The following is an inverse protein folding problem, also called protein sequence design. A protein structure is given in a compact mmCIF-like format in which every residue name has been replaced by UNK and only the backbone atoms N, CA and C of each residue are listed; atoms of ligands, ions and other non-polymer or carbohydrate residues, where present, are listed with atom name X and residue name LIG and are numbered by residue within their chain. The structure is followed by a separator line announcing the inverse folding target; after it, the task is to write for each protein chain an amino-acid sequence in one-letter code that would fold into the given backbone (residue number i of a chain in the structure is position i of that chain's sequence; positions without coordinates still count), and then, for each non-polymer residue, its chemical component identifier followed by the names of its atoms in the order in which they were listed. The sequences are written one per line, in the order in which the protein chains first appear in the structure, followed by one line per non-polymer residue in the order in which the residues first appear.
data_IF_283723897543
#
_entry.id   IF_283723897543
#
_cell.length_a   1.000
_cell.length_b   1.000
_cell.length_c   1.000
_cell.angle_alpha   90.00
_cell.angle_beta   90.00
_cell.angle_gamma   90.00
#
_symmetry.space_group_name_H-M   'P 1'
#
loop_
_entity.id
_entity.type
_entity.pdbx_description
1 polymer ?
#
# COMPACT_ATOMS: atom_id res chain seq x y z
N UNK A 1 -14.99 8.64 -2.21
CA UNK A 1 -13.55 9.62 -2.69
C UNK A 1 -12.93 9.41 -4.34
N UNK A 2 -12.53 7.82 -4.24
CA UNK A 2 -11.84 7.18 -5.57
C UNK A 2 -12.27 7.67 -6.64
N UNK A 3 -13.86 7.29 -6.90
CA UNK A 3 -14.08 7.42 -8.21
C UNK A 3 -13.99 8.96 -8.51
N UNK A 4 -14.54 9.55 -7.16
CA UNK A 4 -14.91 11.29 -7.72
C UNK A 4 -13.33 12.16 -7.97
N UNK A 5 -12.27 10.88 -7.18
CA UNK A 5 -10.90 11.73 -7.63
C UNK A 5 -10.50 11.59 -9.06
N UNK A 6 -10.65 10.25 -9.25
CA UNK A 6 -10.48 10.11 -11.04
C UNK A 6 -11.30 10.62 -11.98
N UNK A 7 -12.44 10.73 -11.39
CA UNK A 7 -13.37 11.60 -12.74
C UNK A 7 -13.27 13.16 -12.47
N UNK A 8 -12.76 13.80 -11.47
CA UNK A 8 -12.05 14.83 -10.98
C UNK A 8 -11.12 14.90 -12.23
N UNK A 9 -10.38 14.05 -12.07
CA UNK A 9 -8.49 14.09 -12.65
C UNK A 9 -8.82 13.89 -14.52
N UNK A 10 -10.00 13.45 -14.63
CA UNK A 10 -9.74 13.26 -16.11
C UNK A 10 -10.81 14.32 -16.73
N UNK A 11 -12.19 14.78 -16.23
CA UNK A 11 -12.77 16.08 -15.96
C UNK A 11 -12.79 17.57 -16.03
N UNK A 12 -12.06 17.93 -14.84
CA UNK A 12 -11.26 19.01 -14.17
C UNK A 12 -12.73 19.46 -13.81
N UNK A 13 -14.19 18.83 -13.46
CA UNK A 13 -15.22 19.83 -12.92
C UNK A 13 -14.91 19.83 -11.73
N UNK A 14 -15.15 21.72 -11.23
CA UNK A 14 -15.12 21.99 -10.16
C UNK A 14 -16.60 21.28 -9.37
N UNK A 15 -17.81 20.70 -9.61
CA UNK A 15 -18.26 20.32 -8.99
C UNK A 15 -17.86 19.02 -8.48
N UNK A 16 -17.32 17.89 -8.96
CA UNK A 16 -16.69 17.05 -8.55
C UNK A 16 -15.49 17.35 -7.40
N UNK A 17 -14.77 18.52 -7.29
CA UNK A 17 -13.80 18.86 -6.22
C UNK A 17 -14.86 18.96 -5.17
N UNK A 18 -15.72 19.56 -5.36
CA UNK A 18 -16.65 20.40 -4.10
C UNK A 18 -17.07 19.29 -3.37
N UNK A 19 -17.73 17.94 -4.23
CA UNK A 19 -18.41 16.63 -3.86
C UNK A 19 -17.22 16.13 -3.06
N UNK A 20 -15.92 16.04 -3.57
CA UNK A 20 -15.02 15.10 -3.27
C UNK A 20 -14.85 15.95 -1.58
N UNK A 21 -14.58 17.05 -1.74
CA UNK A 21 -14.25 17.83 -0.39
C UNK A 21 -14.83 17.66 0.77
N UNK A 22 -16.15 17.46 0.46
CA UNK A 22 -17.59 17.09 1.64
C UNK A 22 -17.27 15.86 2.31
N UNK A 23 -16.68 15.00 1.36
CA UNK A 23 -16.64 13.25 1.36
C UNK A 23 -15.21 13.29 2.31
N UNK A 24 -14.22 13.81 1.99
CA UNK A 24 -13.03 13.95 2.60
C UNK A 24 -13.13 14.91 4.13
N UNK A 25 -13.71 16.09 3.92
CA UNK A 25 -14.19 16.16 5.75
C UNK A 25 -15.19 15.22 6.25
N UNK A 26 -16.48 14.85 5.87
CA UNK A 26 -16.80 13.73 6.44
C UNK A 26 -16.63 12.00 7.03
N UNK A 27 -15.09 12.26 6.02
CA UNK A 27 -14.39 11.17 6.59
C UNK A 27 -13.37 10.92 7.61
N UNK A 28 -12.69 11.93 8.09
CA UNK A 28 -12.22 12.69 9.19
C UNK A 28 -13.24 11.94 10.88
N UNK A 29 -14.33 11.80 10.83
CA UNK A 29 -15.18 11.04 11.65
C UNK A 29 -15.30 9.83 11.19
N UNK A 30 -14.42 9.26 10.31
CA UNK A 30 -14.67 7.45 10.04
C UNK A 30 -14.04 6.46 11.16
N UNK A 31 -14.29 5.53 11.88
CA UNK A 31 -13.96 4.60 12.75
C UNK A 31 -13.10 3.59 12.33
N UNK A 32 -12.53 3.61 11.07
CA UNK A 32 -11.25 2.92 10.41
C UNK A 32 -10.42 3.41 10.18
N UNK A 33 -9.59 3.52 10.66
CA UNK A 33 -8.05 4.40 10.33
C UNK A 33 -7.43 3.59 9.38
N UNK A 34 -7.91 3.38 8.10
CA UNK A 34 -7.03 2.55 7.56
C UNK A 34 -6.95 3.37 5.85
N UNK A 35 -6.32 3.00 4.79
CA UNK A 35 -6.33 3.56 3.24
C UNK A 35 -7.21 3.29 2.37
N UNK A 36 -8.27 1.76 3.02
CA UNK A 36 -8.85 1.47 1.82
C UNK A 36 -10.48 2.48 2.32
N UNK A 37 -10.09 2.86 3.73
CA UNK A 37 -12.04 3.21 3.93
C UNK A 37 -12.00 4.50 4.89
N UNK A 38 -10.89 4.91 5.28
CA UNK A 38 -10.52 5.63 6.45
C UNK A 38 -9.58 6.81 6.16
N UNK A 39 -9.98 7.98 6.66
CA UNK A 39 -9.05 9.08 7.41
C UNK A 39 -7.90 9.16 6.25
N UNK A 40 -7.15 7.97 6.72
CA UNK A 40 -5.75 8.15 5.87
C UNK A 40 -6.17 7.94 3.97
N UNK A 41 -6.36 7.51 3.32
CA UNK A 41 -7.22 7.25 1.87
C UNK A 41 -7.60 8.41 1.67
N UNK A 42 -8.21 9.09 2.43
CA UNK A 42 -8.76 10.46 2.32
C UNK A 42 -7.60 11.85 2.22
N UNK A 43 -6.88 11.37 3.14
CA UNK A 43 -5.97 12.57 3.14
C UNK A 43 -4.73 12.61 1.90
N UNK A 44 -4.37 11.39 1.40
CA UNK A 44 -4.18 10.92 0.41
C UNK A 44 -4.67 11.50 -0.53
N UNK A 45 -5.86 11.34 -0.86
CA UNK A 45 -7.27 12.18 -1.64
C UNK A 45 -6.96 14.13 -1.72
N UNK A 46 -6.88 14.29 -0.78
CA UNK A 46 -6.42 15.95 -0.47
C UNK A 46 -5.43 16.36 -1.03
N UNK A 47 -4.09 15.55 -0.44
CA UNK A 47 -2.95 15.60 -1.12
C UNK A 47 -2.95 16.22 -2.13
N UNK A 48 -3.42 14.90 -3.00
CA UNK A 48 -3.14 14.74 -4.73
C UNK A 48 -4.15 15.81 -4.81
N UNK A 49 -5.42 16.57 -4.46
CA UNK A 49 -6.00 17.23 -5.19
C UNK A 49 -5.49 18.78 -4.53
N UNK A 50 -4.42 18.48 -3.85
CA UNK A 50 -3.74 20.07 -3.21
C UNK A 50 -2.96 20.36 -4.68
N UNK A 51 -1.64 19.39 -4.56
CA UNK A 51 -0.96 19.19 -5.73
C UNK A 51 -1.64 19.58 -7.34
N UNK A 52 -3.15 18.93 -7.58
CA UNK A 52 -3.52 19.70 -9.03
C UNK A 52 -4.05 21.14 -9.11
N UNK A 53 -4.91 21.76 -7.67
CA UNK A 53 -5.79 22.89 -8.43
C UNK A 53 -4.61 23.82 -7.31
N UNK A 54 -4.22 23.41 -6.08
CA UNK A 54 -3.58 24.46 -5.51
C UNK A 54 -4.19 25.47 -4.48
N UNK A 55 -5.96 24.91 -4.73
CA UNK A 55 -6.99 25.22 -3.55
C UNK A 55 -6.46 25.41 -2.52
N UNK A 56 -6.62 26.16 -1.24
CA UNK A 56 -5.97 26.53 0.08
C UNK A 56 -7.26 25.70 0.58
N UNK A 57 -8.41 25.03 0.45
CA UNK A 57 -9.47 24.45 1.10
C UNK A 57 -8.78 22.66 0.99
N UNK A 58 -8.28 22.16 0.70
CA UNK A 58 -7.47 20.98 0.28
C UNK A 58 -6.22 20.83 1.75
N UNK A 59 -5.40 21.82 1.47
CA UNK A 59 -4.00 21.52 2.62
C UNK A 59 -5.03 22.24 4.12
N UNK A 60 -6.15 22.61 4.34
CA UNK A 60 -7.03 22.43 5.12
C UNK A 60 -7.65 21.32 5.79
N UNK A 61 -8.36 20.74 4.81
CA UNK A 61 -8.83 19.56 4.83
C UNK A 61 -7.35 18.28 5.53
N UNK A 62 -6.47 18.57 4.69
CA UNK A 62 -4.91 17.95 4.40
C UNK A 62 -5.35 17.61 6.14
N UNK A 63 -4.74 18.82 7.02
CA UNK A 63 -4.19 19.29 7.95
C UNK A 63 -5.26 18.80 9.17
N UNK A 64 -6.29 19.11 9.08
CA UNK A 64 -7.57 18.50 9.69
C UNK A 64 -7.09 16.72 9.93
N UNK A 65 -7.14 16.24 9.28
CA UNK A 65 -7.19 15.31 8.73
C UNK A 65 -6.56 14.16 9.76
N UNK A 66 -4.69 14.90 9.15
CA UNK A 66 -3.52 14.55 9.86
C UNK A 66 -3.99 14.44 11.49
N UNK A 67 -4.68 15.92 11.63
CA UNK A 67 -4.16 16.15 13.42
C UNK A 67 -4.91 15.01 13.94
N UNK A 68 -6.49 14.72 13.17
CA UNK A 68 -7.43 13.99 14.07
C UNK A 68 -6.52 12.26 13.99
N UNK A 69 -6.15 12.39 12.76
CA UNK A 69 -5.28 10.84 12.66
C UNK A 69 -4.07 10.00 13.58
N UNK A 70 -3.42 11.29 13.74
CA UNK A 70 -2.25 11.73 14.64
C UNK A 70 -3.07 11.19 16.05
N UNK A 71 -4.17 11.72 16.55
CA UNK A 71 -4.35 12.15 17.97
C UNK A 71 -5.50 10.22 18.19
N UNK A 72 -6.07 9.70 16.66
CA UNK A 72 -6.18 8.57 17.38
C UNK A 72 -5.10 6.97 17.46
N UNK A 73 -3.96 7.67 17.31
CA UNK A 73 -2.86 6.43 17.59
C UNK A 73 -2.65 6.16 18.61
N UNK A 74 -2.91 4.32 19.09
CA UNK A 74 -2.63 3.58 20.56
C UNK A 74 -1.36 4.51 20.98
N UNK A 75 -1.54 4.00 22.21
CA UNK A 75 -0.20 3.68 22.72
C UNK A 75 0.88 2.49 22.57
N UNK A 76 0.14 1.52 21.76
CA UNK A 76 0.97 0.24 21.45
C UNK A 76 1.17 0.98 19.88
N UNK A 77 1.30 2.14 19.51
CA UNK A 77 1.67 2.75 18.04
C UNK A 77 1.08 2.80 16.98
N UNK A 78 -0.19 1.77 17.19
CA UNK A 78 -0.86 1.51 16.38
C UNK A 78 -2.55 1.85 16.12
N UNK A 79 -3.34 1.73 15.03
CA UNK A 79 -4.57 2.50 14.37
C UNK A 79 -5.80 1.54 14.59
N UNK A 80 -6.62 1.76 14.98
CA UNK A 80 -8.02 1.10 15.39
C UNK A 80 -8.72 1.52 14.31
N UNK A 81 -9.37 -0.19 13.66
CA UNK A 81 -10.65 -0.22 12.92
C UNK A 81 -12.02 0.20 13.57
N UNK A 82 -12.85 -0.14 13.03
CA UNK A 82 -13.94 0.21 13.80
C UNK A 82 -14.69 -1.70 14.56
N UNK A 83 -14.33 -2.46 13.97
CA UNK A 83 -14.07 -4.07 14.42
C UNK A 83 -12.62 -4.52 15.63
N UNK A 84 -12.51 -2.96 16.21
CA UNK A 84 -11.04 -3.29 16.94
C UNK A 84 -10.22 -4.26 15.85
N UNK A 85 -10.00 -4.24 15.13
CA UNK A 85 -8.63 -4.70 13.98
C UNK A 85 -7.32 -3.53 14.46
N UNK A 86 -6.26 -4.52 14.44
CA UNK A 86 -5.02 -2.86 14.18
C UNK A 86 -3.91 -3.82 13.56
N UNK A 87 -4.11 -2.99 12.44
CA UNK A 87 -3.24 -3.95 10.92
C UNK A 87 -1.31 -3.24 11.09
N UNK A 88 -0.83 -3.62 10.90
CA UNK A 88 0.71 -3.76 10.76
C UNK A 88 0.66 -3.23 9.19
N UNK A 89 -0.30 -3.56 7.86
CA UNK A 89 0.33 -3.62 6.26
C UNK A 89 -0.16 -1.71 5.53
N UNK A 90 0.51 -1.82 4.88
CA UNK A 90 -0.02 -0.38 3.73
C UNK A 90 -1.43 -0.48 4.30
N UNK A 91 -2.20 -1.41 3.66
CA UNK A 91 -4.13 -1.18 2.92
C UNK A 91 -4.60 -0.82 4.57
N UNK A 92 -4.41 -1.83 5.59
CA UNK A 92 -5.41 -1.90 6.70
C UNK A 92 -4.21 -1.34 7.64
N UNK A 93 -3.23 -0.32 7.68
CA UNK A 93 -2.17 -0.14 9.23
C UNK A 93 -1.47 0.46 9.23
N UNK A 94 -0.52 0.35 10.53
CA UNK A 94 0.59 1.38 10.59
C UNK A 94 0.95 1.86 9.40
N UNK A 95 2.03 0.53 8.52
CA UNK A 95 2.57 1.00 7.17
C UNK A 95 1.84 2.16 6.87
N UNK A 96 0.50 2.30 5.96
CA UNK A 96 0.06 3.06 5.22
C UNK A 96 -0.17 4.32 6.06
N UNK A 97 -0.91 4.66 7.49
CA UNK A 97 -1.07 5.82 8.35
C UNK A 97 0.24 6.58 8.47
N UNK A 98 1.17 5.61 8.89
CA UNK A 98 2.49 6.47 8.73
C UNK A 98 2.65 7.20 7.52
N UNK A 99 2.81 6.29 6.00
CA UNK A 99 2.66 6.64 5.02
C UNK A 99 2.20 8.13 4.63
N UNK A 100 0.90 7.90 5.20
CA UNK A 100 -0.17 9.32 4.89
C UNK A 100 0.01 10.33 5.71
N UNK A 101 0.83 10.09 6.78
CA UNK A 101 1.07 11.61 7.53
C UNK A 101 2.53 11.77 7.46
N UNK A 102 3.13 10.88 7.03
CA UNK A 102 4.82 11.60 6.27
C UNK A 102 4.53 12.32 4.70
N UNK A 103 3.56 12.04 4.24
CA UNK A 103 3.56 12.69 2.66
C UNK A 103 2.89 14.42 3.13
N UNK A 104 1.96 14.23 4.15
CA UNK A 104 1.62 15.52 4.38
C UNK A 104 2.77 16.16 5.57
N UNK A 105 3.67 15.94 6.23
CA UNK A 105 4.77 16.26 7.00
C UNK A 105 5.35 15.75 7.65
N UNK A 106 6.88 15.33 7.88
CA UNK A 106 7.92 15.43 7.91
C UNK A 106 8.37 14.82 9.59
N UNK A 107 8.06 13.33 9.95
CA UNK A 107 8.00 13.27 11.45
C UNK A 107 9.03 12.34 11.48
N UNK A 108 10.01 12.72 11.82
CA UNK A 108 11.51 11.14 12.10
C UNK A 108 10.93 10.72 13.02
N UNK A 109 10.39 11.25 14.47
CA UNK A 109 9.54 10.76 15.17
C UNK A 109 8.69 9.52 15.13
N UNK A 110 7.56 9.99 14.35
CA UNK A 110 6.54 8.99 13.85
C UNK A 110 6.90 7.62 13.16
N UNK A 111 8.13 8.09 12.50
CA UNK A 111 8.90 7.33 11.07
C UNK A 111 9.83 5.68 11.99
N UNK A 112 10.09 6.04 13.44
CA UNK A 112 10.93 5.82 13.85
C UNK A 112 10.38 4.75 14.80
N UNK A 113 8.97 5.18 15.47
CA UNK A 113 8.32 4.23 16.20
C UNK A 113 7.84 3.53 15.59
N UNK A 114 6.66 4.09 14.78
CA UNK A 114 6.43 2.88 13.47
C UNK A 114 7.17 1.74 12.99
N UNK A 115 8.73 2.16 12.39
CA UNK A 115 9.53 1.07 11.80
C UNK A 115 9.82 0.12 13.65
N UNK A 116 9.82 0.77 14.92
CA UNK A 116 10.17 -0.36 16.33
C UNK A 116 9.03 -0.91 16.25
N UNK A 117 7.85 -0.57 16.42
CA UNK A 117 6.44 -1.13 15.95
C UNK A 117 6.84 -2.47 15.06
N UNK A 118 6.80 -1.80 13.83
CA UNK A 118 6.69 -3.19 12.67
C UNK A 118 7.74 -4.13 12.97
N UNK A 119 8.97 -3.62 13.33
CA UNK A 119 10.16 -4.58 13.71
C UNK A 119 10.02 -5.44 14.70
N UNK A 120 9.04 -5.17 16.03
CA UNK A 120 9.04 -5.75 17.21
C UNK A 120 7.58 -7.32 16.63
N UNK A 121 7.06 -6.81 15.31
CA UNK A 121 6.16 -7.74 15.12
C UNK A 121 6.63 -8.67 13.58
N UNK A 122 7.45 -8.48 13.06
CA UNK A 122 8.41 -9.47 12.27
C UNK A 122 8.41 -10.75 12.94
N UNK A 123 8.38 -11.45 12.17
CA UNK A 123 8.71 -12.65 11.83
C UNK A 123 10.06 -12.87 11.33
N UNK A 124 11.11 -13.37 11.57
CA UNK A 124 12.41 -13.64 11.46
C UNK A 124 12.63 -15.33 11.42
N UNK A 125 12.62 -16.41 10.24
CA UNK A 125 12.98 -17.85 10.43
C UNK A 125 13.60 -18.10 9.33
N UNK A 126 15.41 -18.07 9.74
CA UNK A 126 16.07 -18.22 8.40
C UNK A 126 16.52 -17.34 7.52
N UNK A 127 16.37 -15.88 8.07
CA UNK A 127 16.78 -14.91 7.47
C UNK A 127 15.93 -14.15 6.67
N UNK A 128 14.64 -14.68 5.97
CA UNK A 128 13.45 -13.22 5.53
C UNK A 128 12.83 -13.20 6.10
N UNK A 129 12.29 -12.54 6.38
CA UNK A 129 11.35 -11.60 7.14
C UNK A 129 9.92 -11.36 6.67
N UNK A 130 8.91 -11.29 7.69
CA UNK A 130 7.46 -12.01 7.40
C UNK A 130 6.51 -10.82 8.54
N UNK A 131 5.19 -10.40 8.35
CA UNK A 131 4.49 -9.90 9.16
C UNK A 131 3.06 -10.65 8.89
N UNK A 132 2.23 -10.81 10.19
CA UNK A 132 0.89 -11.16 9.79
C UNK A 132 0.43 -9.47 9.63
N UNK A 133 -1.28 -10.21 9.73
CA UNK A 133 -1.99 -8.89 9.29
C UNK A 133 -2.10 -7.69 10.40
N UNK A 134 -2.47 -8.27 11.71
CA UNK A 134 -2.09 -7.61 12.80
C UNK A 134 -1.09 -8.58 13.83
N UNK A 135 -1.04 -7.88 14.90
CA UNK A 135 -0.09 -8.46 15.99
C UNK A 135 -0.83 -9.64 16.57
N UNK A 136 0.18 -10.72 16.71
CA UNK A 136 -0.39 -12.20 16.92
C UNK A 136 1.04 -12.88 17.25
N UNK A 137 1.01 -14.15 17.84
CA UNK A 137 2.10 -14.93 18.32
C UNK A 137 2.06 -15.80 16.98
N UNK A 138 1.65 -15.68 15.74
CA UNK A 138 1.90 -16.92 14.98
C UNK A 138 1.25 -16.64 13.39
N UNK A 139 2.52 -16.58 12.62
CA UNK A 139 2.12 -16.03 10.71
C UNK A 139 1.07 -16.65 10.16
N UNK A 140 0.29 -18.07 10.81
CA UNK A 140 -0.80 -18.82 10.20
C UNK A 140 -1.96 -18.00 10.92
N UNK A 141 -3.33 -17.28 10.13
CA UNK A 141 -4.01 -17.03 10.45
C UNK A 141 -5.33 -17.68 11.10
N UNK A 142 -5.89 -17.44 12.13
CA UNK A 142 -6.54 -18.25 13.26
C UNK A 142 -7.57 -19.44 12.21
N UNK A 143 -8.55 -18.26 11.21
CA UNK A 143 -9.45 -18.49 10.51
C UNK A 143 -9.29 -20.09 9.80
N UNK A 144 -8.25 -20.07 9.37
CA UNK A 144 -8.36 -20.81 8.24
C UNK A 144 -6.52 -21.70 7.88
N UNK A 145 -6.07 -21.27 9.03
CA UNK A 145 -4.07 -21.76 9.13
C UNK A 145 -3.29 -21.00 7.88
N UNK A 146 -3.66 -20.15 7.05
CA UNK A 146 -2.98 -20.03 5.87
C UNK A 146 -2.28 -18.80 6.34
N UNK A 147 -1.22 -18.67 5.61
CA UNK A 147 -0.05 -17.66 5.62
C UNK A 147 -0.16 -16.73 4.71
N UNK A 148 -0.02 -15.66 4.47
CA UNK A 148 -0.64 -14.63 3.54
C UNK A 148 0.76 -13.83 3.09
N UNK A 149 1.00 -13.79 1.73
CA UNK A 149 2.45 -12.87 0.93
C UNK A 149 1.72 -11.76 0.28
N UNK A 150 1.01 -11.08 0.69
CA UNK A 150 0.44 -10.19 -0.02
C UNK A 150 0.54 -8.84 -0.07
N UNK A 151 0.44 -7.95 -0.68
CA UNK A 151 -0.14 -6.87 -1.04
C UNK A 151 -0.69 -5.67 0.30
N UNK A 152 -1.83 -6.65 0.80
CA UNK A 152 -3.24 -6.48 1.64
C UNK A 152 -2.84 -7.26 2.60
N UNK A 153 -2.39 -7.90 2.72
CA UNK A 153 -1.55 -8.91 4.10
C UNK A 153 -0.37 -9.17 3.90
N UNK A 154 0.90 -8.95 4.92
CA UNK A 154 2.22 -9.76 4.58
C UNK A 154 3.57 -8.84 4.36
N UNK A 155 4.18 -9.26 3.68
CA UNK A 155 5.65 -8.52 3.54
C UNK A 155 5.46 -7.21 2.12
N UNK A 156 4.89 -7.81 1.25
CA UNK A 156 4.86 -6.67 0.18
C UNK A 156 3.68 -5.79 0.89
N UNK A 157 2.83 -5.77 1.76
CA UNK A 157 1.95 -4.70 2.30
C UNK A 157 2.60 -3.49 3.21
N UNK A 158 3.93 -4.41 4.01
CA UNK A 158 4.75 -3.43 4.88
C UNK A 158 5.66 -2.93 4.03
N UNK A 159 6.29 -3.67 3.72
CA UNK A 159 7.20 -2.68 1.80
C UNK A 159 7.04 -1.80 1.50
N UNK A 160 5.50 -1.80 1.11
CA UNK A 160 5.24 -0.86 0.04
C UNK A 160 5.14 0.83 0.96
N UNK A 161 4.17 0.35 2.14
CA UNK A 161 4.44 2.10 3.08
C UNK A 161 5.22 2.26 4.01
N UNK A 162 6.24 1.24 4.28
CA UNK A 162 7.44 1.35 5.19
C UNK A 162 8.76 1.39 4.24
N UNK A 163 8.91 1.26 3.09
CA UNK A 163 9.97 1.05 2.18
C UNK A 163 11.27 2.23 3.04
N UNK A 164 10.56 3.59 3.09
CA UNK A 164 11.96 4.89 3.32
C UNK A 164 12.02 4.71 4.79
N UNK A 165 11.72 3.97 5.88
CA UNK A 165 11.80 4.62 7.17
C UNK A 165 12.19 3.20 7.88
N UNK A 166 12.16 2.17 7.42
CA UNK A 166 11.98 0.62 7.77
C UNK A 166 13.44 0.29 7.88
N UNK A 167 13.99 0.00 9.03
CA UNK A 167 15.52 -0.70 9.05
C UNK A 167 15.90 -1.33 7.90
N UNK A 168 16.96 -1.27 6.87
CA UNK A 168 17.28 -1.76 5.81
C UNK A 168 17.82 -3.36 5.43
N UNK A 169 18.02 -3.63 6.85
CA UNK A 169 18.06 -5.13 6.81
C UNK A 169 16.57 -5.84 6.46
N UNK A 170 16.16 -5.11 7.63
CA UNK A 170 14.66 -5.96 7.61
C UNK A 170 14.28 -6.05 6.51
N UNK A 171 13.83 -4.71 5.54
CA UNK A 171 13.73 -4.26 4.52
C UNK A 171 14.28 -5.35 3.34
N UNK A 172 15.42 -5.61 3.60
CA UNK A 172 15.56 -6.79 2.65
C UNK A 172 15.42 -8.25 2.57
N UNK A 173 15.09 -8.31 4.36
CA UNK A 173 14.72 -9.78 4.81
C UNK A 173 13.39 -9.77 4.26
N UNK A 174 12.71 -8.85 4.26
CA UNK A 174 10.56 -8.66 3.56
C UNK A 174 11.11 -9.12 2.07
N UNK A 175 12.17 -8.52 1.48
CA UNK A 175 12.30 -8.41 -0.53
C UNK A 175 12.57 -10.05 -0.67
N UNK A 176 13.65 -10.17 0.06
CA UNK A 176 14.09 -11.93 -0.28
C UNK A 176 12.87 -12.70 0.05
N UNK A 177 12.06 -12.55 1.20
CA UNK A 177 10.68 -13.59 1.16
C UNK A 177 10.14 -13.41 0.10
N UNK A 178 9.84 -12.44 -0.54
CA UNK A 178 8.42 -12.07 -2.00
C UNK A 178 9.52 -12.53 -2.79
N UNK A 179 10.92 -12.47 -3.36
CA UNK A 179 11.61 -13.10 -4.38
C UNK A 179 11.68 -14.64 -4.04
N UNK A 180 11.42 -15.64 -2.86
CA UNK A 180 11.56 -16.70 -2.64
C UNK A 180 9.92 -17.11 -2.98
N UNK A 181 8.92 -16.66 -2.50
CA UNK A 181 7.68 -17.22 -2.02
C UNK A 181 6.46 -16.34 -3.03
N UNK A 182 6.68 -15.44 -3.22
CA UNK A 182 5.76 -13.34 -4.04
C UNK A 182 5.28 -13.92 -5.44
N UNK A 183 5.69 -14.85 -6.30
CA UNK A 183 5.09 -15.16 -7.53
C UNK A 183 4.87 -16.67 -7.47
N UNK A 184 2.87 -15.49 -6.37
CA UNK A 184 2.00 -17.10 -6.92
C UNK A 184 1.86 -17.49 -7.88
N UNK A 185 0.84 -18.65 -7.93
CA UNK A 185 0.43 -19.10 -9.20
C UNK A 185 -1.04 -18.68 -9.53
N UNK A 186 -1.59 -19.17 -10.79
CA UNK A 186 -2.82 -18.66 -10.91
C UNK A 186 -4.25 -18.71 -10.52
N UNK A 187 -4.04 -19.30 -9.15
CA UNK A 187 -5.20 -19.12 -7.95
C UNK A 187 -5.09 -17.85 -7.24
N UNK A 188 -3.94 -17.26 -6.73
CA UNK A 188 -4.33 -15.86 -6.45
C UNK A 188 -4.17 -15.01 -7.94
N UNK A 189 -3.38 -15.13 -9.11
CA UNK A 189 -3.76 -14.55 -10.03
C UNK A 189 -2.66 -13.12 -10.19
N UNK A 190 -2.64 -12.18 -11.07
CA UNK A 190 -1.59 -11.64 -11.02
C UNK A 190 -1.64 -9.85 -11.13
N UNK A 191 -2.81 -9.96 -10.17
CA UNK A 191 -3.28 -7.93 -9.69
C UNK A 191 -2.29 -7.54 -8.32
N UNK A 192 -2.42 -6.34 -8.13
CA UNK A 192 -1.89 -5.63 -7.34
C UNK A 192 -2.14 -6.14 -5.96
N UNK A 193 -3.37 -6.20 -5.45
CA UNK A 193 -4.14 -6.96 -4.09
C UNK A 193 -2.97 -7.34 -3.58
N UNK A 194 -3.62 -8.75 -4.51
CA UNK A 194 -3.06 -9.89 -4.16
C UNK A 194 -2.70 -11.09 -4.69
N UNK A 195 -1.78 -10.51 -5.71
CA UNK A 195 -0.91 -11.32 -6.89
C UNK A 195 -0.28 -10.95 -7.07
N UNK A 196 0.87 -11.12 -7.93
CA UNK A 196 2.24 -11.12 -8.50
C UNK A 196 2.46 -9.52 -8.69
N UNK A 197 1.81 -9.00 -9.07
CA UNK A 197 2.07 -7.77 -9.77
C UNK A 197 2.65 -6.34 -8.24
N UNK A 198 1.98 -7.19 -7.30
CA UNK A 198 1.87 -6.21 -6.16
C UNK A 198 3.01 -6.28 -5.52
N UNK A 199 3.54 -7.55 -5.25
CA UNK A 199 4.62 -8.66 -4.56
C UNK A 199 5.71 -7.87 -5.44
N UNK A 200 5.35 -8.00 -7.08
CA UNK A 200 6.72 -7.08 -7.82
C UNK A 200 7.12 -5.98 -7.41
N UNK A 201 6.21 -4.91 -7.23
CA UNK A 201 6.03 -3.67 -6.88
C UNK A 201 6.94 -3.33 -5.44
N UNK A 202 6.84 -4.39 -4.27
CA UNK A 202 7.68 -4.23 -3.37
C UNK A 202 8.94 -4.69 -3.45
N UNK A 203 9.22 -5.39 -4.42
CA UNK A 203 10.96 -5.45 -5.17
C UNK A 203 11.57 -4.37 -5.58
N UNK A 204 10.32 -3.30 -6.05
CA UNK A 204 10.98 -1.77 -6.88
C UNK A 204 11.20 -1.17 -5.56
N UNK A 205 10.43 -1.43 -4.36
CA UNK A 205 10.93 -0.66 -3.44
C UNK A 205 12.10 -0.58 -3.28
N UNK A 206 12.61 -1.99 -2.88
CA UNK A 206 13.76 -2.56 -2.21
C UNK A 206 15.13 -1.60 -2.93
N UNK A 207 14.78 -1.99 -4.87
CA UNK A 207 15.37 -0.97 -5.52
C UNK A 207 15.85 -0.01 -5.26
N UNK A 208 14.38 0.99 -4.86
CA UNK A 208 14.85 2.56 -4.68
C UNK A 208 15.46 2.82 -3.74
N UNK A 209 15.77 1.85 -2.46
CA UNK A 209 16.08 1.98 -1.02
C UNK A 209 17.39 1.77 -1.02
N UNK A 210 17.96 1.18 -1.87
CA UNK A 210 19.48 0.37 -2.11
C UNK A 210 20.22 0.88 -3.55
N UNK A 211 19.52 1.09 -4.14
CA UNK A 211 19.78 0.76 -5.83
C UNK A 211 20.72 0.06 -6.16
N UNK A 212 20.16 -1.29 -5.80
CA UNK A 212 20.98 -2.71 -5.98
C UNK A 212 20.64 -3.15 -7.38
N UNK A 213 20.62 -3.12 -9.14
CA UNK A 213 19.91 -4.00 -10.03
C UNK A 213 19.56 -4.89 -9.99
N UNK A 214 19.81 -5.96 -8.55
CA UNK A 214 19.15 -7.00 -8.31
C UNK A 214 18.04 -6.92 -8.44
N UNK A 215 17.53 -6.07 -7.51
CA UNK A 215 15.96 -5.70 -7.39
C UNK A 215 15.17 -5.35 -8.27
N UNK A 216 15.47 -4.51 -9.11
CA UNK A 216 15.00 -4.52 -10.61
C UNK A 216 15.07 -5.28 -11.21
N UNK A 217 15.70 -6.16 -11.21
CA UNK A 217 15.85 -7.84 -12.37
C UNK A 217 14.81 -8.15 -11.62
N UNK A 218 14.81 -8.82 -10.56
CA UNK A 218 13.94 -9.40 -10.11
C UNK A 218 12.20 -9.03 -9.84
N UNK A 219 12.30 -7.54 -9.77
CA UNK A 219 10.96 -6.67 -10.59
C UNK A 219 10.27 -7.05 -11.57
N UNK A 220 11.50 -7.17 -12.95
CA UNK A 220 11.26 -7.38 -13.90
C UNK A 220 10.90 -9.27 -14.11
N UNK A 221 11.26 -9.79 -13.85
CA UNK A 221 11.34 -11.60 -13.71
C UNK A 221 9.49 -11.33 -12.76
N UNK A 222 9.14 -10.98 -11.95
CA UNK A 222 7.52 -10.64 -10.96
C UNK A 222 6.75 -10.17 -13.12
N UNK A 223 6.96 -9.30 -13.32
CA UNK A 223 6.38 -8.35 -14.75
C UNK A 223 6.45 -9.41 -15.77
N UNK A 224 7.14 -10.23 -15.91
CA UNK A 224 6.83 -11.39 -17.03
C UNK A 224 6.15 -12.40 -16.51
N UNK A 225 6.70 -13.26 -15.31
CA UNK A 225 5.52 -13.91 -14.81
C UNK A 225 3.60 -13.55 -14.87
N UNK A 226 3.57 -12.04 -14.42
CA UNK A 226 2.40 -11.46 -14.11
C UNK A 226 1.68 -11.12 -15.42
N UNK A 227 2.45 -11.32 -16.45
CA UNK A 227 1.81 -10.60 -17.94
C UNK A 227 1.94 -12.08 -18.55
N UNK A 228 2.06 -13.15 -18.27
CA UNK A 228 1.88 -14.66 -18.49
C UNK A 228 0.52 -15.07 -18.24
N UNK A 229 0.51 -14.60 -17.00
CA UNK A 229 -0.49 -15.24 -15.93
C UNK A 229 -1.90 -14.57 -16.47
N UNK A 230 -1.83 -12.98 -16.52
CA UNK A 230 -2.64 -12.70 -17.21
C UNK A 230 -3.41 -13.26 -18.26
N UNK A 231 -2.32 -13.29 -19.86
CA UNK A 231 -3.11 -14.33 -20.80
C UNK A 231 -3.72 -15.56 -20.27
N UNK A 232 -2.94 -16.03 -19.60
CA UNK A 232 -3.54 -17.53 -19.05
C UNK A 232 -5.02 -17.37 -18.55
N UNK A 233 -5.60 -16.51 -17.62
CA UNK A 233 -6.74 -16.14 -16.82
C UNK A 233 -7.12 -15.61 -17.94
N UNK A 234 -6.92 -14.50 -18.92
CA UNK A 234 -7.76 -14.28 -20.08
C UNK A 234 -8.24 -15.64 -21.05
N UNK A 235 -7.57 -16.27 -21.28
CA UNK A 235 -8.05 -17.28 -22.28
C UNK A 235 -9.05 -18.56 -21.55
N UNK A 236 -8.45 -18.59 -20.29
CA UNK A 236 -9.61 -19.54 -19.36
C UNK A 236 -10.45 -19.12 -19.03
N UNK A 237 -10.90 -17.68 -19.07
CA UNK A 237 -12.11 -16.80 -18.71
C UNK A 237 -12.92 -16.53 -20.22
N UNK A 238 -12.13 -16.50 -21.36
CA UNK A 238 -12.71 -16.27 -22.12
C UNK A 238 -12.80 -14.83 -22.50
N UNK A 239 -12.08 -13.62 -21.28
CA UNK A 239 -12.24 -12.01 -21.13
C UNK A 239 -11.04 -11.49 -20.37
N UNK A 240 -10.76 -10.51 -20.35
CA UNK A 240 -9.96 -9.80 -19.73
C UNK A 240 -10.89 -9.13 -18.55
N UNK A 241 -9.78 -8.96 -17.30
CA UNK A 241 -10.35 -8.17 -16.39
C UNK A 241 -9.61 -6.77 -15.95
N UNK A 242 -10.41 -6.07 -16.28
CA UNK A 242 -10.04 -4.16 -16.31
C UNK A 242 -9.95 -3.20 -14.92
N UNK A 243 -10.03 -4.20 -13.77
CA UNK A 243 -9.91 -3.72 -12.61
C UNK A 243 -8.27 -3.58 -12.18
N UNK A 244 -8.15 -2.36 -11.63
CA UNK A 244 -6.47 -2.05 -11.04
C UNK A 244 -6.33 -2.91 -10.39
N UNK A 245 -6.89 -3.12 -8.85
CA UNK A 245 -6.10 -4.17 -7.79
C UNK A 245 -6.07 -5.42 -8.04
N UNK A 246 -7.26 -6.15 -9.25
CA UNK A 246 -7.43 -7.62 -9.06
C UNK A 246 -7.50 -7.62 -10.95
N UNK A 247 -7.10 -6.97 -11.72
CA UNK A 247 -7.53 -6.95 -13.56
C UNK A 247 -5.67 -6.67 -13.65
N UNK A 248 -5.86 -6.33 -15.10
CA UNK A 248 -4.80 -6.46 -16.37
C UNK A 248 -4.35 -4.66 -15.96
N UNK A 249 -5.21 -4.19 -15.73
CA UNK A 249 -4.74 -2.33 -15.06
C UNK A 249 -3.86 -2.37 -14.51
N UNK A 250 -4.01 -3.07 -13.15
CA UNK A 250 -2.77 -3.03 -12.15
C UNK A 250 -1.35 -4.04 -12.73
N UNK A 251 -1.53 -4.87 -13.35
CA UNK A 251 -0.62 -5.49 -14.10
C UNK A 251 0.25 -4.45 -15.50
N UNK A 252 -0.71 -4.18 -16.18
CA UNK A 252 -0.37 -3.06 -17.23
C UNK A 252 0.79 -1.67 -16.28
N UNK A 253 0.23 -1.42 -15.63
CA UNK A 253 1.15 -0.34 -14.27
C UNK A 253 2.25 -0.77 -13.80
N UNK A 254 1.98 -2.15 -13.52
CA UNK A 254 3.63 -2.33 -12.38
C UNK A 254 4.66 -2.69 -13.60
N UNK A 255 4.47 -3.05 -15.09
CA UNK A 255 5.45 -3.30 -15.94
C UNK A 255 5.87 -2.18 -16.74
N UNK A 256 4.62 -1.04 -16.91
CA UNK A 256 5.55 0.37 -17.44
C UNK A 256 6.19 0.88 -15.75
N UNK A 257 6.07 0.33 -14.64
CA UNK A 257 7.08 1.16 -13.58
C UNK A 257 8.62 -0.07 -13.58
N UNK A 258 8.63 -0.79 -14.06
CA UNK A 258 9.74 -1.69 -14.23
C UNK A 258 10.38 -0.83 -15.30
N UNK A 259 9.84 -0.21 -16.65
CA UNK A 259 10.39 0.32 -17.79
C UNK A 259 10.91 1.49 -17.22
N UNK A 260 10.57 2.50 -16.65
CA UNK A 260 10.55 3.63 -16.24
C UNK A 260 11.34 3.82 -15.25
N UNK A 261 11.45 2.49 -14.13
CA UNK A 261 12.46 2.51 -13.11
C UNK A 261 11.72 3.78 -11.66
N UNK A 262 9.92 3.55 -12.08
CA UNK A 262 9.55 4.00 -10.68
C UNK A 262 8.86 3.15 -10.53
N UNK A 263 9.42 3.00 -8.67
CA UNK A 263 9.06 2.79 -7.61
C UNK A 263 7.67 3.24 -6.74
N UNK A 264 7.05 4.26 -7.12
CA UNK A 264 5.88 4.72 -6.98
C UNK A 264 4.41 3.56 -6.66
N UNK A 265 4.27 3.07 -6.04
CA UNK A 265 2.81 1.93 -5.83
C UNK A 265 1.81 3.26 -6.31
N UNK A 266 1.08 2.39 -6.80
CA UNK A 266 -0.66 3.03 -7.59
C UNK A 266 -1.32 3.80 -5.99
N UNK A 267 -1.82 4.77 -5.64
CA UNK A 267 -2.73 5.30 -5.25
C UNK A 267 -2.21 5.39 -3.55
N UNK A 268 -1.01 5.14 -3.17
CA UNK A 268 -0.22 5.91 -2.01
C UNK A 268 0.76 6.63 -2.18
N UNK A 269 1.51 6.17 -3.39
CA UNK A 269 2.76 7.43 -3.79
C UNK A 269 2.26 8.21 -4.38
N UNK A 270 0.84 9.15 -4.34
CA UNK A 270 0.72 11.02 -4.79
C UNK A 270 1.30 11.33 -4.31
N UNK A 271 2.21 11.75 -5.15
CA UNK A 271 3.22 13.20 -5.50
C UNK A 271 4.27 12.64 -6.56
#
# INVERSE_FOLDING_TARGET
TGPLLVAFRLGSDSALADDLHALVGANVANPTDDISWGAPGTLLAALAMDEWTGEPRWEEAARETATVLRARRGGDGLWRQDDDYRGLGTLHGAAGNTLALLRFEPDDALASETAAVLSRHAFREGGPAHWPGSPRPQLARPRDGRICLQWCTGAPGVLAGAWDYLDEELLLAGAELIWQAGAHGDEKGHGLCHGTSGNGLALLKAFARTGDERWLERARRFALHALAQAERIATANGRRRYSLFTGDVGTALFVAACLDLDARYPIIDVM
#
